data_IF_466798529348
#
_entry.id   IF_466798529348
#
_cell.length_a   1.000
_cell.length_b   1.000
_cell.length_c   1.000
_cell.angle_alpha   90.00
_cell.angle_beta   90.00
_cell.angle_gamma   90.00
#
_symmetry.space_group_name_H-M   'P 1'
#
loop_
_entity.id
_entity.type
_entity.pdbx_description
1 polymer ?
#
# COMPACT_ATOMS: atom_id res chain seq x y z
N UNK A 1 -32.74 14.14 -9.21
CA UNK A 1 -31.88 15.03 -9.59
C UNK A 1 -30.32 14.48 -9.68
N UNK A 2 -30.20 13.71 -10.64
CA UNK A 2 -29.10 13.39 -11.49
C UNK A 2 -28.19 13.06 -10.07
N UNK A 3 -28.56 12.90 -9.04
CA UNK A 3 -27.12 12.61 -8.22
C UNK A 3 -26.70 13.84 -7.94
N UNK A 4 -26.94 14.99 -7.83
CA UNK A 4 -26.72 16.53 -7.39
C UNK A 4 -26.28 16.85 -6.14
N UNK A 5 -25.15 17.00 -5.63
CA UNK A 5 -24.46 16.70 -4.43
C UNK A 5 -25.09 18.01 -3.57
N UNK A 6 -25.85 18.05 -2.19
CA UNK A 6 -25.67 19.37 -0.93
C UNK A 6 -24.32 19.32 -0.33
N UNK A 7 -24.31 20.33 -0.87
CA UNK A 7 -22.56 20.55 -0.22
C UNK A 7 -22.77 21.69 1.22
N UNK A 8 -22.01 21.25 2.09
CA UNK A 8 -22.61 22.05 3.45
C UNK A 8 -21.26 22.79 3.68
N UNK A 9 -20.91 24.15 3.91
CA UNK A 9 -19.98 24.27 4.97
C UNK A 9 -19.94 24.29 6.25
N UNK A 10 -18.68 22.98 6.88
CA UNK A 10 -18.82 23.21 8.29
C UNK A 10 -18.32 24.45 8.89
N UNK A 11 -19.32 23.91 10.09
CA UNK A 11 -19.93 25.44 11.42
C UNK A 11 -17.97 25.52 11.55
N UNK A 12 -17.35 24.97 12.00
CA UNK A 12 -15.89 25.07 12.10
C UNK A 12 -15.07 26.19 11.11
N UNK A 13 -15.37 25.60 10.12
CA UNK A 13 -14.62 26.20 8.66
C UNK A 13 -15.43 28.05 8.33
N UNK A 14 -16.29 28.19 8.67
CA UNK A 14 -17.01 29.39 8.06
C UNK A 14 -16.28 30.22 8.63
N UNK A 15 -15.68 30.83 9.93
CA UNK A 15 -15.15 31.87 9.83
C UNK A 15 -14.02 31.89 8.66
N UNK A 16 -13.19 30.90 8.24
CA UNK A 16 -11.84 30.61 8.16
C UNK A 16 -12.48 31.02 6.50
N UNK A 17 -13.36 30.43 5.60
CA UNK A 17 -14.16 31.08 4.41
C UNK A 17 -14.50 32.68 4.05
N UNK A 18 -14.72 33.15 5.38
CA UNK A 18 -15.33 34.63 5.61
C UNK A 18 -14.25 35.19 4.97
N UNK A 19 -13.05 34.99 6.19
CA UNK A 19 -11.73 35.41 6.07
C UNK A 19 -11.42 35.63 4.60
N UNK A 20 -11.23 34.46 4.29
CA UNK A 20 -10.84 33.99 2.23
C UNK A 20 -11.65 34.80 1.45
N UNK A 21 -12.88 35.14 1.33
CA UNK A 21 -13.59 35.93 0.86
C UNK A 21 -13.43 37.39 0.65
N UNK A 22 -13.31 37.97 2.33
CA UNK A 22 -12.70 38.81 2.55
C UNK A 22 -11.42 39.76 1.82
N UNK A 23 -10.64 38.59 1.78
CA UNK A 23 -9.08 38.97 1.38
C UNK A 23 -9.20 38.98 0.13
N UNK A 24 -9.93 37.96 -0.50
CA UNK A 24 -9.92 37.77 -2.08
C UNK A 24 -10.92 38.67 -2.44
N UNK A 25 -11.43 39.42 -1.77
CA UNK A 25 -12.24 40.50 -2.95
C UNK A 25 -11.14 42.09 -2.74
N UNK A 26 -10.10 41.89 -2.06
CA UNK A 26 -8.81 43.02 -2.45
C UNK A 26 -8.01 42.85 -3.09
N UNK A 27 -7.88 41.29 -3.60
CA UNK A 27 -6.58 40.73 -3.97
C UNK A 27 -6.75 40.93 -5.54
N UNK A 28 -6.05 41.60 -5.98
CA UNK A 28 -5.93 41.68 -7.79
C UNK A 28 -5.81 40.45 -8.69
N UNK A 29 -5.28 38.90 -7.95
CA UNK A 29 -5.50 37.78 -8.58
C UNK A 29 -5.54 36.76 -7.11
N UNK A 30 -5.92 35.52 -7.36
CA UNK A 30 -6.39 34.64 -6.44
C UNK A 30 -5.69 33.66 -7.15
N UNK A 31 -4.62 32.72 -6.17
CA UNK A 31 -3.67 31.43 -6.71
C UNK A 31 -4.27 30.80 -5.64
N UNK A 32 -4.38 29.62 -6.45
CA UNK A 32 -5.36 28.27 -5.17
C UNK A 32 -4.00 26.97 -5.87
N UNK A 33 -2.92 27.04 -4.21
CA UNK A 33 -2.09 26.16 -4.36
C UNK A 33 -1.95 24.56 -4.06
N UNK A 34 -3.50 24.23 -4.17
CA UNK A 34 -3.49 22.88 -3.11
C UNK A 34 -2.58 21.82 -4.06
N UNK A 35 -2.51 21.03 -3.48
CA UNK A 35 -1.70 19.37 -3.53
C UNK A 35 -2.33 18.67 -4.82
N UNK A 36 -1.46 18.38 -6.04
CA UNK A 36 -1.15 17.89 -7.40
C UNK A 36 -2.53 16.69 -7.90
N UNK A 37 -3.16 16.16 -6.97
CA UNK A 37 -4.04 15.65 -7.03
C UNK A 37 -5.31 15.70 -7.31
N UNK A 38 -6.45 14.64 -7.49
CA UNK A 38 -7.85 14.67 -7.45
C UNK A 38 -8.40 15.60 -6.16
N UNK A 39 -8.25 15.02 -5.02
CA UNK A 39 -8.78 15.91 -3.90
C UNK A 39 -7.96 16.86 -3.32
N UNK A 40 -6.73 17.53 -4.09
CA UNK A 40 -6.29 19.04 -3.67
C UNK A 40 -6.99 19.65 -4.81
N UNK A 41 -7.77 19.74 -6.26
CA UNK A 41 -8.25 19.78 -7.22
C UNK A 41 -9.48 19.84 -6.91
N UNK A 42 -10.29 18.98 -6.19
CA UNK A 42 -11.69 19.32 -5.32
C UNK A 42 -11.89 20.19 -4.60
N UNK A 43 -10.84 20.26 -3.62
CA UNK A 43 -10.59 21.62 -2.67
C UNK A 43 -10.72 22.83 -3.03
N UNK A 44 -9.48 22.40 -4.22
CA UNK A 44 -9.57 23.91 -4.67
C UNK A 44 -11.10 24.44 -5.49
N UNK A 45 -11.84 23.60 -6.04
CA UNK A 45 -13.04 23.57 -6.75
C UNK A 45 -14.12 24.29 -5.39
N UNK A 46 -14.03 23.30 -4.38
CA UNK A 46 -14.73 23.87 -3.48
C UNK A 46 -14.52 25.20 -2.36
N UNK A 47 -13.19 25.57 -2.97
CA UNK A 47 -13.10 27.03 -2.14
C UNK A 47 -13.60 27.92 -2.68
N UNK A 48 -13.45 28.10 -4.07
CA UNK A 48 -14.35 29.31 -5.31
C UNK A 48 -15.69 29.20 -4.78
N UNK A 49 -16.18 27.71 -4.85
CA UNK A 49 -17.76 27.56 -4.78
C UNK A 49 -18.53 28.02 -3.32
N UNK A 50 -17.30 27.78 -1.92
CA UNK A 50 -18.12 27.96 -0.63
C UNK A 50 -17.40 29.74 -0.23
N UNK A 51 -16.49 30.23 -1.03
CA UNK A 51 -16.21 31.54 -0.62
C UNK A 51 -16.94 32.45 -1.83
N UNK A 52 -17.68 31.98 -2.88
CA UNK A 52 -18.10 32.57 -4.12
C UNK A 52 -16.97 33.79 -4.98
N UNK A 53 -15.92 32.93 -4.95
CA UNK A 53 -15.24 33.37 -5.82
C UNK A 53 -15.27 33.85 -7.36
N UNK A 54 -16.19 32.70 -8.12
CA UNK A 54 -16.51 32.75 -9.31
C UNK A 54 -18.00 33.83 -9.71
N UNK A 55 -18.53 34.66 -8.63
CA UNK A 55 -19.12 35.63 -8.73
C UNK A 55 -18.50 37.47 -8.72
N UNK A 56 -17.36 37.15 -8.16
CA UNK A 56 -16.20 37.94 -8.63
C UNK A 56 -15.27 38.27 -9.72
N UNK A 57 -15.06 39.80 -9.57
CA UNK A 57 -13.90 39.57 -11.31
C UNK A 57 -12.79 39.27 -11.09
N UNK A 58 -12.30 38.97 -9.73
CA UNK A 58 -10.90 38.50 -9.36
C UNK A 58 -10.35 36.87 -9.80
N UNK A 59 -9.59 37.13 -11.20
CA UNK A 59 -9.02 36.21 -11.58
C UNK A 59 -8.42 35.37 -10.66
N UNK A 60 -8.66 33.55 -11.04
CA UNK A 60 -8.09 32.78 -10.14
C UNK A 60 -7.31 31.83 -11.41
N UNK A 61 -6.11 31.56 -10.58
CA UNK A 61 -4.93 30.88 -10.81
C UNK A 61 -5.00 29.34 -10.22
N UNK A 62 -5.00 28.41 -10.77
CA UNK A 62 -4.45 26.64 -10.33
C UNK A 62 -3.17 26.69 -10.21
N UNK A 63 -2.39 26.28 -9.29
CA UNK A 63 -0.99 26.17 -9.29
C UNK A 63 -0.57 25.18 -8.49
N UNK A 64 -0.11 24.40 -9.55
CA UNK A 64 0.53 22.66 -9.05
C UNK A 64 2.05 22.47 -9.41
N UNK A 65 2.53 21.76 -8.33
CA UNK A 65 4.40 21.34 -7.94
C UNK A 65 4.28 20.32 -7.00
N UNK A 66 5.30 19.61 -7.62
CA UNK A 66 5.19 18.16 -6.51
C UNK A 66 6.77 18.17 -5.83
N UNK A 67 6.83 19.44 -5.56
CA UNK A 67 8.47 19.88 -4.43
C UNK A 67 7.90 20.63 -4.20
N UNK A 68 8.38 21.36 -2.35
CA UNK A 68 8.57 22.54 -2.11
C UNK A 68 9.51 23.53 -2.63
N UNK A 69 10.42 23.36 -3.35
CA UNK A 69 11.43 24.18 -4.21
C UNK A 69 11.64 25.65 -4.58
N UNK A 70 12.31 26.50 -4.19
CA UNK A 70 12.17 27.68 -4.80
C UNK A 70 12.04 27.74 -6.30
N UNK A 71 12.77 26.93 -6.93
CA UNK A 71 12.53 26.92 -8.44
C UNK A 71 11.06 26.20 -9.00
N UNK A 72 10.64 25.16 -8.00
CA UNK A 72 9.46 24.48 -8.94
C UNK A 72 8.03 25.56 -8.14
N UNK A 73 8.07 26.34 -7.32
CA UNK A 73 7.37 26.84 -6.78
C UNK A 73 7.25 28.48 -8.00
N UNK A 74 8.67 29.07 -8.37
CA UNK A 74 8.82 30.19 -9.08
C UNK A 74 8.26 29.70 -10.39
N UNK A 75 8.21 28.37 -10.89
CA UNK A 75 7.95 27.85 -12.59
C UNK A 75 6.64 27.42 -12.55
N UNK A 76 5.61 27.12 -10.92
CA UNK A 76 4.47 26.45 -10.89
C UNK A 76 4.04 28.11 -11.20
N UNK A 77 4.11 29.11 -10.66
CA UNK A 77 3.56 30.95 -10.89
C UNK A 77 3.24 31.46 -11.95
N UNK A 78 4.29 31.24 -12.46
CA UNK A 78 4.75 31.20 -14.35
C UNK A 78 4.00 30.55 -15.17
N UNK A 79 3.41 29.55 -14.85
CA UNK A 79 2.36 28.65 -16.08
C UNK A 79 0.97 28.24 -14.95
N UNK A 80 0.34 29.12 -14.55
CA UNK A 80 -0.84 28.80 -13.79
C UNK A 80 -1.48 28.26 -15.16
N UNK A 81 -2.52 27.49 -14.24
CA UNK A 81 -3.61 26.77 -15.49
C UNK A 81 -5.22 27.12 -14.54
N UNK A 82 -6.56 26.63 -15.66
CA UNK A 82 -7.67 26.83 -14.96
C UNK A 82 -7.92 25.13 -13.83
N UNK A 83 -8.84 25.07 -13.60
CA UNK A 83 -9.33 24.18 -12.72
C UNK A 83 -9.74 22.81 -13.30
N UNK A 84 -9.08 21.84 -13.28
CA UNK A 84 -9.71 20.48 -14.15
C UNK A 84 -10.87 19.90 -13.59
N UNK A 85 -12.18 20.33 -14.18
CA UNK A 85 -13.44 19.77 -13.83
C UNK A 85 -13.43 18.55 -14.04
N UNK A 86 -12.59 17.62 -14.96
CA UNK A 86 -12.68 16.42 -14.56
C UNK A 86 -11.76 15.33 -13.61
N UNK A 87 -10.79 16.36 -12.83
CA UNK A 87 -10.65 15.68 -11.61
C UNK A 87 -11.52 15.94 -10.97
N UNK A 88 -11.93 16.97 -10.63
CA UNK A 88 -13.23 17.27 -9.62
C UNK A 88 -14.34 16.44 -9.51
N UNK A 89 -14.51 16.28 -10.94
CA UNK A 89 -16.20 15.09 -11.34
C UNK A 89 -15.69 13.63 -10.58
N UNK A 90 -14.06 13.16 -11.06
CA UNK A 90 -13.74 12.26 -10.44
C UNK A 90 -14.10 12.28 -8.99
N UNK A 91 -13.41 13.09 -8.31
CA UNK A 91 -13.45 13.02 -7.16
C UNK A 91 -14.70 13.45 -6.58
N UNK A 92 -15.61 13.85 -7.06
CA UNK A 92 -16.99 14.19 -6.82
C UNK A 92 -17.62 12.44 -7.03
N UNK A 93 -17.66 11.94 -7.67
CA UNK A 93 -18.18 10.42 -8.33
C UNK A 93 -17.65 9.36 -7.28
N UNK A 94 -16.30 9.66 -7.03
CA UNK A 94 -15.88 8.69 -5.58
C UNK A 94 -16.68 9.21 -4.31
N UNK A 95 -16.99 10.23 -3.69
CA UNK A 95 -17.54 10.91 -2.88
C UNK A 95 -19.05 10.09 -2.62
N UNK A 96 -19.41 10.41 -4.05
CA UNK A 96 -20.94 9.98 -3.75
C UNK A 96 -21.63 8.78 -3.96
N UNK A 97 -20.53 7.94 -4.39
CA UNK A 97 -20.20 6.28 -4.87
C UNK A 97 -20.21 5.89 -3.18
N UNK A 98 -19.18 6.45 -2.35
CA UNK A 98 -18.63 5.94 -0.98
C UNK A 98 -19.66 6.43 -0.35
N UNK A 99 -20.42 7.60 -0.11
CA UNK A 99 -21.89 8.11 0.47
C UNK A 99 -23.24 6.79 0.16
N UNK A 100 -22.80 6.61 -1.04
CA UNK A 100 -24.79 5.38 -1.65
C UNK A 100 -24.32 4.59 -1.01
N UNK A 101 -23.42 3.41 -1.05
CA UNK A 101 -23.00 2.27 -0.33
C UNK A 101 -23.10 1.83 1.57
N UNK A 102 -22.35 3.87 2.00
CA UNK A 102 -22.32 3.53 3.34
C UNK A 102 -23.90 3.99 3.78
N UNK A 103 -24.27 4.64 3.51
CA UNK A 103 -25.77 4.74 3.68
C UNK A 103 -26.63 3.78 4.07
N UNK A 104 -26.88 2.95 2.40
CA UNK A 104 -27.64 2.20 2.01
C UNK A 104 -27.05 0.68 2.84
N UNK A 105 -26.30 0.32 2.87
CA UNK A 105 -25.79 -1.03 3.49
C UNK A 105 -25.50 -1.04 5.05
N UNK A 106 -24.97 0.39 5.76
CA UNK A 106 -24.68 -0.01 6.88
C UNK A 106 -26.21 -0.16 8.36
N UNK A 107 -27.31 0.36 7.80
CA UNK A 107 -29.17 0.04 8.21
C UNK A 107 -29.11 -1.26 8.08
N UNK A 108 -28.36 -2.01 6.74
CA UNK A 108 -28.56 -3.36 6.56
C UNK A 108 -27.76 -4.49 7.86
N UNK A 109 -26.55 -4.01 7.76
CA UNK A 109 -25.73 -4.58 8.59
C UNK A 109 -26.06 -4.62 10.67
N UNK A 110 -26.22 -3.01 10.62
CA UNK A 110 -27.27 -2.86 12.00
C UNK A 110 -28.22 -3.67 12.89
N UNK A 111 -29.34 -4.08 11.61
CA UNK A 111 -30.02 -5.31 11.99
C UNK A 111 -29.66 -6.75 11.52
N UNK A 112 -28.51 -6.75 10.96
CA UNK A 112 -28.44 -8.49 10.41
C UNK A 112 -26.92 -8.64 11.15
N UNK A 113 -26.21 -7.99 11.86
CA UNK A 113 -24.71 -8.06 12.23
C UNK A 113 -24.93 -7.45 13.61
N UNK A 114 -24.85 -6.52 13.69
CA UNK A 114 -24.55 -5.98 14.99
C UNK A 114 -24.84 -3.77 14.59
N UNK A 115 -25.54 -3.54 15.75
CA UNK A 115 -25.42 -1.90 15.51
C UNK A 115 -24.10 -1.38 15.57
N UNK A 116 -23.96 0.02 14.78
CA UNK A 116 -22.89 0.47 15.01
C UNK A 116 -21.58 0.41 13.83
N UNK A 117 -21.74 -0.84 13.38
CA UNK A 117 -20.81 -1.61 12.12
C UNK A 117 -21.23 0.12 10.51
N UNK A 118 -20.21 0.23 10.62
CA UNK A 118 -20.00 0.43 8.87
C UNK A 118 -19.44 0.04 7.92
N UNK A 119 -20.57 -0.01 6.96
CA UNK A 119 -20.27 -0.34 5.58
C UNK A 119 -19.28 0.61 4.56
N UNK A 120 -18.08 0.03 4.54
CA UNK A 120 -17.42 0.72 3.45
C UNK A 120 -16.77 -0.27 2.30
N UNK A 121 -17.20 0.57 0.95
CA UNK A 121 -16.85 -0.06 -0.67
C UNK A 121 -15.40 -0.95 -0.40
N UNK A 122 -14.42 -0.27 0.32
CA UNK A 122 -12.98 -0.83 -0.41
C UNK A 122 -12.61 -1.61 1.17
N UNK A 123 -12.77 -0.84 2.26
CA UNK A 123 -12.66 -1.46 3.10
C UNK A 123 -13.16 -2.79 3.35
N UNK A 124 -14.51 -3.50 2.93
CA UNK A 124 -14.80 -4.37 3.55
C UNK A 124 -14.65 -5.35 2.42
N UNK A 125 -13.49 -5.09 1.19
CA UNK A 125 -12.64 -5.79 0.48
C UNK A 125 -11.54 -6.41 0.83
N UNK A 126 -10.96 -5.27 1.63
CA UNK A 126 -9.44 -5.34 2.42
C UNK A 126 -10.21 -6.52 3.41
N UNK A 127 -10.95 -6.58 4.96
CA UNK A 127 -10.98 -7.07 5.77
C UNK A 127 -11.84 -8.55 4.67
N UNK A 128 -12.18 -8.75 4.07
CA UNK A 128 -12.56 -9.90 3.35
C UNK A 128 -11.53 -10.84 2.96
N UNK A 129 -10.33 -10.02 2.51
CA UNK A 129 -8.62 -10.76 1.78
C UNK A 129 -8.17 -11.33 3.54
N UNK A 130 -8.21 -10.91 4.59
CA UNK A 130 -8.13 -11.33 5.98
C UNK A 130 -8.55 -12.19 6.29
N UNK A 131 -10.20 -12.07 6.04
CA UNK A 131 -11.03 -13.25 6.45
C UNK A 131 -10.59 -14.66 5.34
N UNK A 132 -10.29 -14.46 4.17
CA UNK A 132 -9.87 -15.47 3.59
C UNK A 132 -9.07 -16.35 3.89
N UNK A 133 -7.25 -15.21 4.06
CA UNK A 133 -6.50 -15.62 4.54
C UNK A 133 -6.66 -16.56 5.65
N UNK A 134 -7.27 -16.19 6.50
CA UNK A 134 -7.81 -16.58 8.00
C UNK A 134 -8.34 -18.18 7.84
N UNK A 135 -9.25 -18.30 7.27
CA UNK A 135 -9.99 -19.72 6.63
C UNK A 135 -8.70 -20.70 5.91
N UNK A 136 -8.32 -20.19 5.12
CA UNK A 136 -6.83 -20.96 4.93
C UNK A 136 -6.74 -21.30 5.92
N UNK A 137 -5.59 -20.90 6.71
CA UNK A 137 -4.87 -21.26 7.82
C UNK A 137 -6.00 -22.10 8.69
N UNK A 138 -6.98 -21.89 9.34
CA UNK A 138 -7.71 -22.98 9.75
C UNK A 138 -8.04 -24.29 9.27
N UNK A 139 -8.20 -23.98 7.72
CA UNK A 139 -8.26 -25.18 6.82
C UNK A 139 -7.25 -26.28 6.51
N UNK A 140 -5.88 -25.32 7.09
CA UNK A 140 -4.57 -26.15 6.77
C UNK A 140 -4.51 -27.42 7.62
N UNK A 141 -4.30 -28.56 7.06
CA UNK A 141 -4.06 -29.39 8.01
C UNK A 141 -2.74 -29.79 7.49
N UNK A 142 -2.08 -29.74 8.53
CA UNK A 142 -0.50 -29.69 8.67
C UNK A 142 -0.27 -31.08 8.42
N UNK A 143 0.89 -31.50 7.42
CA UNK A 143 1.41 -32.70 6.72
C UNK A 143 2.83 -33.18 8.17
N UNK A 144 3.04 -34.21 8.47
CA UNK A 144 4.21 -34.58 9.12
C UNK A 144 5.19 -34.95 7.66
N UNK A 145 6.44 -33.87 7.83
CA UNK A 145 7.40 -34.58 7.13
C UNK A 145 9.02 -34.27 7.58
N UNK A 146 10.16 -34.80 7.23
CA UNK A 146 11.50 -34.88 7.78
C UNK A 146 12.37 -34.03 6.87
N UNK A 147 13.32 -33.67 7.07
CA UNK A 147 14.81 -33.17 6.23
C UNK A 147 16.12 -33.58 7.40
N UNK A 148 16.78 -34.36 6.39
CA UNK A 148 17.84 -35.07 6.86
C UNK A 148 18.92 -34.15 6.19
N UNK A 149 19.74 -33.63 7.34
CA UNK A 149 21.08 -32.57 7.22
C UNK A 149 22.18 -33.59 7.87
N UNK A 150 23.25 -33.56 7.29
CA UNK A 150 24.45 -34.17 7.11
C UNK A 150 26.05 -33.52 7.00
N UNK A 151 26.13 -32.90 9.00
CA UNK A 151 27.82 -31.81 8.31
C UNK A 151 28.86 -33.11 7.67
N UNK A 152 29.45 -32.54 6.87
CA UNK A 152 30.29 -32.93 6.11
C UNK A 152 31.83 -31.80 5.93
N UNK A 153 33.09 -32.74 5.85
CA UNK A 153 34.03 -32.06 5.77
C UNK A 153 35.04 -32.86 4.12
N UNK A 154 35.72 -31.85 3.87
CA UNK A 154 37.05 -32.29 2.81
C UNK A 154 37.73 -33.35 4.18
N UNK A 155 38.51 -34.37 3.35
CA UNK A 155 39.01 -35.35 4.21
C UNK A 155 40.13 -34.87 4.68
N UNK A 156 40.94 -33.63 3.87
CA UNK A 156 42.35 -33.10 4.26
C UNK A 156 41.92 -31.56 4.87
N UNK A 157 40.89 -31.22 5.11
CA UNK A 157 40.24 -30.18 6.03
C UNK A 157 39.10 -30.31 6.36
N UNK A 158 39.39 -30.96 7.78
CA UNK A 158 38.37 -31.27 8.68
C UNK A 158 37.39 -29.81 9.31
N UNK A 159 38.44 -28.49 9.09
CA UNK A 159 37.85 -27.38 9.74
C UNK A 159 36.75 -27.03 9.01
N UNK A 160 36.81 -27.33 7.50
CA UNK A 160 36.49 -26.35 6.16
C UNK A 160 34.50 -27.59 6.35
N UNK A 161 34.38 -27.53 7.42
CA UNK A 161 32.58 -27.84 8.03
C UNK A 161 31.65 -27.29 6.65
N UNK A 162 30.77 -28.30 6.26
CA UNK A 162 29.64 -27.55 5.61
C UNK A 162 28.23 -28.59 5.84
N UNK A 163 27.32 -28.02 6.02
CA UNK A 163 25.75 -28.72 5.92
C UNK A 163 25.32 -29.00 4.86
N UNK A 164 25.20 -30.46 4.61
CA UNK A 164 24.62 -30.79 3.32
C UNK A 164 23.35 -31.36 3.95
N UNK A 165 21.57 -31.45 2.51
CA UNK A 165 20.43 -31.74 3.09
C UNK A 165 20.24 -32.53 1.63
N UNK A 166 19.95 -33.78 2.84
CA UNK A 166 19.18 -35.04 1.46
C UNK A 166 18.48 -34.59 0.54
N UNK A 167 18.46 -34.37 -0.78
CA UNK A 167 17.32 -33.51 -1.80
C UNK A 167 16.72 -34.77 -2.89
N UNK A 168 17.34 -35.92 -2.67
CA UNK A 168 17.38 -37.39 -3.91
C UNK A 168 17.86 -38.24 -3.47
N UNK A 169 17.31 -39.25 -4.19
CA UNK A 169 18.17 -41.12 -4.28
C UNK A 169 19.54 -40.07 -5.32
N UNK A 170 20.10 -40.83 -5.53
CA UNK A 170 20.88 -41.39 -6.98
C UNK A 170 20.55 -41.01 -8.39
N UNK A 171 19.32 -41.55 -8.74
CA UNK A 171 18.81 -41.82 -9.85
C UNK A 171 18.16 -40.18 -10.02
N UNK A 172 17.97 -39.74 -8.98
CA UNK A 172 17.45 -38.41 -9.10
C UNK A 172 15.87 -38.41 -8.16
N UNK A 173 15.14 -39.85 -7.38
CA UNK A 173 13.84 -39.64 -7.35
C UNK A 173 13.67 -38.81 -5.61
N UNK A 174 13.10 -38.25 -5.98
CA UNK A 174 12.76 -37.33 -4.63
C UNK A 174 12.30 -37.92 -3.26
N UNK A 175 13.08 -38.33 -2.34
CA UNK A 175 12.07 -38.40 -1.16
C UNK A 175 11.08 -37.76 -0.90
N UNK A 176 9.87 -38.15 -0.35
CA UNK A 176 9.06 -38.00 0.91
C UNK A 176 9.09 -39.03 2.20
N UNK A 177 10.05 -38.36 2.99
CA UNK A 177 10.03 -38.25 4.26
C UNK A 177 9.04 -37.99 5.18
N UNK A 178 7.95 -39.28 5.23
CA UNK A 178 6.41 -38.86 5.71
C UNK A 178 6.77 -38.74 7.41
N UNK A 179 7.37 -39.36 7.92
CA UNK A 179 7.34 -39.80 9.55
C UNK A 179 9.17 -40.19 10.04
N UNK A 180 8.80 -39.92 11.37
CA UNK A 180 10.45 -40.56 12.13
C UNK A 180 10.59 -41.75 11.56
N UNK A 181 10.28 -43.31 11.20
CA UNK A 181 11.11 -44.69 11.02
C UNK A 181 10.96 -44.10 10.09
N UNK A 182 10.74 -43.73 8.52
CA UNK A 182 11.67 -43.59 7.67
C UNK A 182 13.11 -42.54 7.65
N UNK A 183 12.67 -41.66 8.26
CA UNK A 183 14.12 -40.78 8.33
C UNK A 183 15.11 -41.26 9.35
N UNK A 184 14.92 -42.36 10.34
CA UNK A 184 15.51 -43.23 11.24
C UNK A 184 16.58 -44.14 10.46
N UNK A 185 15.59 -44.94 9.30
CA UNK A 185 16.09 -45.98 8.31
C UNK A 185 17.05 -45.09 7.45
N UNK A 186 17.05 -44.36 6.70
CA UNK A 186 17.36 -43.42 5.68
C UNK A 186 18.62 -42.88 6.69
N UNK A 187 18.84 -41.87 7.74
CA UNK A 187 20.17 -41.54 8.66
C UNK A 187 20.94 -43.05 9.03
N UNK A 188 20.57 -44.19 9.19
CA UNK A 188 21.29 -44.76 9.50
C UNK A 188 21.94 -45.76 8.14
N UNK A 189 21.39 -45.57 6.82
CA UNK A 189 21.78 -46.12 5.65
C UNK A 189 23.13 -44.84 5.55
N UNK A 190 22.40 -43.93 5.47
CA UNK A 190 23.81 -42.18 5.13
C UNK A 190 24.58 -42.30 6.08
N UNK A 191 24.89 -43.24 7.83
CA UNK A 191 25.87 -43.03 8.62
C UNK A 191 26.99 -43.69 7.91
N UNK A 192 26.63 -44.92 7.11
CA UNK A 192 27.79 -45.81 6.28
C UNK A 192 28.09 -45.69 5.32
N UNK A 193 27.62 -44.44 4.61
CA UNK A 193 27.59 -44.37 3.03
C UNK A 193 28.86 -43.36 3.01
N UNK A 194 29.29 -43.65 1.93
CA UNK A 194 30.62 -42.81 1.27
C UNK A 194 30.29 -41.52 1.14
N UNK A 195 30.90 -40.33 1.43
CA UNK A 195 29.85 -38.60 0.22
C UNK A 195 31.30 -38.49 -0.52
N UNK A 196 30.28 -38.52 -1.73
CA UNK A 196 31.29 -37.41 -3.16
C UNK A 196 30.52 -36.58 -3.37
N UNK A 197 31.46 -36.09 -3.85
CA UNK A 197 31.22 -34.54 -4.60
C UNK A 197 30.60 -35.49 -6.43
N UNK A 198 29.65 -35.08 -6.23
CA UNK A 198 28.95 -35.22 -7.79
C UNK A 198 29.02 -34.47 -8.68
N UNK A 199 29.02 -32.88 -8.39
CA UNK A 199 28.98 -32.04 -9.56
C UNK A 199 29.20 -30.40 -8.67
N UNK A 200 30.05 -29.76 -9.21
CA UNK A 200 30.29 -28.50 -8.44
C UNK A 200 29.60 -26.94 -9.55
N UNK A 201 29.07 -26.30 -9.02
CA UNK A 201 28.24 -25.20 -10.22
C UNK A 201 28.45 -24.17 -9.39
N UNK A 202 30.03 -23.32 -9.74
CA UNK A 202 29.59 -21.48 -9.30
C UNK A 202 29.26 -20.87 -10.26
N UNK A 203 27.96 -19.60 -10.27
CA UNK A 203 27.47 -18.84 -11.01
C UNK A 203 27.79 -17.34 -10.27
N UNK A 204 28.06 -16.78 -11.08
CA UNK A 204 27.78 -15.59 -10.84
C UNK A 204 26.32 -14.93 -11.15
N UNK A 205 25.81 -13.81 -10.19
CA UNK A 205 24.74 -13.49 -9.95
C UNK A 205 24.64 -11.70 -9.94
N UNK A 206 24.46 -10.92 -11.00
CA UNK A 206 24.42 -9.98 -10.96
C UNK A 206 22.82 -9.72 -9.92
N UNK A 207 22.97 -8.50 -9.08
CA UNK A 207 21.95 -8.09 -8.40
C UNK A 207 21.60 -6.66 -8.61
N UNK A 208 20.48 -6.08 -9.25
CA UNK A 208 20.02 -4.55 -9.87
C UNK A 208 19.65 -4.00 -8.42
N UNK A 209 20.03 -2.96 -8.25
CA UNK A 209 19.46 -1.90 -7.19
C UNK A 209 17.49 -1.80 -7.03
N UNK A 210 17.07 -1.58 -6.46
CA UNK A 210 15.56 -1.26 -6.65
C UNK A 210 15.30 -0.21 -6.73
N UNK A 211 14.15 -0.09 -7.45
CA UNK A 211 13.67 0.94 -7.78
C UNK A 211 13.44 2.14 -7.01
N UNK A 212 13.47 3.88 -7.48
CA UNK A 212 12.95 5.04 -6.45
C UNK A 212 11.41 4.39 -5.78
N UNK A 213 11.49 5.19 -4.63
CA UNK A 213 10.17 4.69 -4.10
C UNK A 213 8.76 4.97 -4.46
N UNK A 214 7.61 4.47 -4.66
CA UNK A 214 6.36 5.08 -4.33
C UNK A 214 5.94 4.82 -3.16
N UNK A 215 4.53 5.46 -3.08
CA UNK A 215 3.90 5.42 -2.02
C UNK A 215 3.38 3.90 -1.21
N UNK A 216 3.41 2.65 -1.90
CA UNK A 216 3.11 1.54 -2.09
C UNK A 216 4.49 0.72 -1.04
N UNK A 217 5.62 1.10 -2.03
CA UNK A 217 6.89 0.58 -1.52
C UNK A 217 7.56 0.82 -0.47
N UNK A 218 7.08 2.35 -0.34
CA UNK A 218 7.66 3.06 0.42
C UNK A 218 7.16 2.84 2.16
N UNK A 219 5.76 2.57 2.31
CA UNK A 219 4.99 2.35 3.36
C UNK A 219 5.29 0.59 3.53
N UNK A 220 5.58 -0.45 2.64
CA UNK A 220 6.08 -1.50 2.85
C UNK A 220 7.45 -2.03 3.31
N UNK A 221 8.55 -0.61 2.80
CA UNK A 221 9.80 -0.99 3.35
C UNK A 221 9.70 -0.30 4.78
N UNK A 222 9.10 0.83 5.05
CA UNK A 222 9.08 1.10 6.32
C UNK A 222 8.25 0.73 7.27
N UNK A 223 7.50 -0.50 6.87
CA UNK A 223 6.94 -1.43 7.94
C UNK A 223 7.94 -2.49 7.82
N UNK A 224 8.83 -3.15 7.22
CA UNK A 224 9.51 -4.07 6.68
C UNK A 224 11.39 -3.56 7.71
N UNK A 225 11.54 -2.25 7.83
CA UNK A 225 12.80 -2.26 8.26
C UNK A 225 12.64 -1.27 9.46
N UNK A 226 11.81 -0.09 9.44
CA UNK A 226 11.32 0.13 10.46
C UNK A 226 10.06 0.36 11.60
N UNK A 227 9.71 -0.81 11.25
CA UNK A 227 8.47 -0.84 12.05
C UNK A 227 7.50 0.11 12.02
N UNK A 228 7.27 0.80 11.10
CA UNK A 228 6.57 2.35 10.98
C UNK A 228 4.82 1.63 10.52
N UNK A 229 3.74 1.80 11.25
CA UNK A 229 2.64 1.49 10.59
C UNK A 229 1.88 2.41 9.46
N UNK A 230 1.70 2.05 8.50
CA UNK A 230 1.55 2.89 6.73
C UNK A 230 0.76 4.21 7.32
N UNK A 231 0.09 4.59 8.22
CA UNK A 231 -0.11 5.54 8.82
C UNK A 231 0.78 6.92 9.08
N UNK A 232 2.02 6.46 10.36
CA UNK A 232 3.09 6.56 10.61
C UNK A 232 3.95 7.20 9.25
N UNK A 233 4.17 6.16 8.41
CA UNK A 233 5.04 6.50 7.19
C UNK A 233 4.24 7.90 6.82
N UNK A 234 3.14 7.76 5.94
CA UNK A 234 2.30 8.62 5.74
C UNK A 234 2.51 10.30 6.74
N UNK A 235 2.43 9.83 7.65
CA UNK A 235 2.26 11.01 8.08
C UNK A 235 4.05 11.50 9.00
N UNK A 236 5.05 11.39 8.59
CA UNK A 236 5.99 11.93 8.70
C UNK A 236 6.85 12.04 7.15
N UNK A 237 6.03 11.65 5.80
CA UNK A 237 6.32 12.16 4.51
C UNK A 237 5.41 13.12 4.28
N UNK A 238 4.58 13.47 4.97
CA UNK A 238 3.78 14.47 5.08
C UNK A 238 4.18 15.89 5.62
#
# INVERSE_FOLDING_TARGET
NNFTPEYVVPQRRRKIIREIKETASKAISVYLATDPDREGEAISWHLVKAAKLDQDKTPIHRVVFHEITKEAVEKAFKNPHSINMNLVDAQQARRILDRLVGYKLSPLLWRKVQRGLSAGRVQSVAVRMIVDREQEIQSFVPKEYWTIEVELAPIEELEARFRAKLVALDDGTKLDISDRDKADRVVADLEQAEYLVKSVTTKQVARQPAPPFITSTLQQEGWRKLRFTAKRTMSIAQ
#
